data_IF_273502218703
#
_entry.id   IF_273502218703
#
_cell.length_a   1.000
_cell.length_b   1.000
_cell.length_c   1.000
_cell.angle_alpha   90.00
_cell.angle_beta   90.00
_cell.angle_gamma   90.00
#
_symmetry.space_group_name_H-M   'P 1'
#
loop_
_entity.id
_entity.type
_entity.pdbx_description
1 polymer ?
#
# COMPACT_ATOMS: atom_id res chain seq x y z
N UNK A 1 2.59 16.41 15.67
CA UNK A 1 3.37 15.56 16.18
C UNK A 1 4.56 15.70 15.55
N UNK A 2 5.56 15.45 16.89
CA UNK A 2 7.12 15.55 16.10
C UNK A 2 7.08 14.18 15.51
N UNK A 3 8.41 14.16 14.82
CA UNK A 3 8.56 12.97 13.77
C UNK A 3 9.24 11.86 14.78
N UNK A 4 9.52 12.01 16.16
CA UNK A 4 9.99 10.86 16.91
C UNK A 4 8.65 10.47 17.58
N UNK A 5 7.88 11.05 18.14
CA UNK A 5 6.65 10.74 18.81
C UNK A 5 5.60 9.85 17.33
N UNK A 6 5.81 10.25 16.83
CA UNK A 6 5.12 9.50 15.05
C UNK A 6 5.81 8.16 15.41
N UNK A 7 7.24 8.10 14.97
CA UNK A 7 7.79 6.90 15.01
C UNK A 7 7.97 5.46 16.45
N UNK A 8 7.92 6.41 17.40
CA UNK A 8 7.40 5.50 18.74
C UNK A 8 5.97 5.25 18.74
N UNK A 9 4.63 5.97 18.45
CA UNK A 9 3.62 5.02 18.29
C UNK A 9 3.28 4.10 17.21
N UNK A 10 3.83 4.17 16.36
CA UNK A 10 4.17 3.21 15.05
C UNK A 10 4.77 1.90 15.23
N UNK A 11 6.15 2.34 16.28
CA UNK A 11 6.33 0.94 16.64
C UNK A 11 5.89 0.23 17.91
N UNK A 12 5.24 1.19 19.22
CA UNK A 12 4.40 0.37 19.71
C UNK A 12 3.18 -0.51 19.15
N UNK A 13 2.58 -0.11 17.80
CA UNK A 13 1.53 -0.61 17.23
C UNK A 13 2.13 -1.76 16.63
N UNK A 14 3.19 -1.72 16.14
CA UNK A 14 3.95 -3.04 15.39
C UNK A 14 3.51 -4.24 16.92
N UNK A 15 4.67 -3.64 18.13
CA UNK A 15 5.32 -4.83 19.06
C UNK A 15 3.62 -5.07 19.88
N UNK A 16 2.51 -4.02 19.67
CA UNK A 16 1.21 -4.50 20.42
C UNK A 16 0.20 -5.42 19.62
N UNK A 17 0.91 -5.43 17.82
CA UNK A 17 -0.27 -5.57 17.10
C UNK A 17 -1.21 -4.92 17.14
N UNK A 18 -1.81 -3.99 17.55
CA UNK A 18 -3.16 -3.08 17.27
C UNK A 18 -3.31 -2.54 15.73
N UNK A 19 -4.61 -2.31 15.46
CA UNK A 19 -4.73 -0.98 13.99
C UNK A 19 -4.43 0.58 14.63
N UNK A 20 -3.69 1.18 13.32
CA UNK A 20 -3.84 2.61 13.68
C UNK A 20 -4.04 2.87 12.41
N UNK A 21 -4.74 4.31 12.73
CA UNK A 21 -4.87 5.65 11.69
C UNK A 21 -3.42 6.15 11.26
N UNK A 22 -3.07 5.93 9.94
CA UNK A 22 -2.45 6.82 9.27
C UNK A 22 -2.42 7.88 8.69
N UNK A 23 -2.19 9.40 8.65
CA UNK A 23 -2.37 10.38 7.73
C UNK A 23 -1.11 10.93 7.12
N UNK A 24 -1.32 10.94 6.03
CA UNK A 24 -0.15 11.64 4.80
C UNK A 24 -0.47 12.13 4.09
N UNK A 25 -2.29 12.47 4.32
CA UNK A 25 -2.87 13.33 3.09
C UNK A 25 -2.72 14.91 3.40
N UNK A 26 -3.29 15.68 2.29
CA UNK A 26 -3.18 16.99 2.89
C UNK A 26 -4.55 16.93 3.99
N UNK A 27 -5.43 16.47 3.46
CA UNK A 27 -6.92 16.07 4.29
C UNK A 27 -7.03 15.09 4.83
N UNK A 28 -7.22 15.82 6.18
CA UNK A 28 -7.31 15.11 7.34
C UNK A 28 -8.69 14.08 7.83
N UNK A 29 -9.15 14.08 6.84
CA UNK A 29 -10.47 12.97 6.42
C UNK A 29 -10.21 11.89 5.55
N UNK A 30 -9.29 12.32 4.83
CA UNK A 30 -8.08 11.15 4.40
C UNK A 30 -7.02 10.44 4.83
N UNK A 31 -7.32 8.70 5.33
CA UNK A 31 -6.59 8.57 6.25
C UNK A 31 -6.30 7.03 5.91
N UNK A 32 -4.81 6.05 5.77
CA UNK A 32 -4.80 4.93 5.94
C UNK A 32 -5.36 3.63 7.29
N UNK A 33 -6.10 2.74 7.30
CA UNK A 33 -6.13 2.07 8.29
C UNK A 33 -5.34 0.92 8.12
N UNK A 34 -4.54 0.06 9.16
CA UNK A 34 -3.84 -0.91 9.14
C UNK A 34 -3.35 -1.10 10.56
N UNK A 35 -2.70 -2.78 10.43
CA UNK A 35 -1.96 -3.37 11.52
C UNK A 35 -0.23 -2.86 10.64
N UNK A 36 0.59 -2.40 11.39
CA UNK A 36 2.02 -2.16 11.04
C UNK A 36 3.16 -3.18 11.05
N UNK A 37 3.36 -3.51 10.16
CA UNK A 37 4.18 -4.54 9.74
C UNK A 37 5.66 -4.80 10.00
N UNK A 38 5.89 -3.30 9.03
CA UNK A 38 7.64 -3.66 9.67
C UNK A 38 7.99 -1.62 9.71
N UNK A 39 9.27 -1.22 10.22
CA UNK A 39 9.47 0.10 10.06
C UNK A 39 10.92 0.12 9.46
N UNK A 40 11.40 0.65 8.11
CA UNK A 40 12.88 1.06 8.14
C UNK A 40 13.00 2.38 8.42
N UNK A 41 14.14 3.08 8.18
CA UNK A 41 14.17 4.26 8.23
C UNK A 41 13.65 4.72 7.62
N UNK A 42 13.15 5.01 6.14
CA UNK A 42 12.09 6.02 5.49
C UNK A 42 10.79 5.63 5.85
N UNK A 43 10.52 4.34 5.46
CA UNK A 43 9.07 4.04 5.27
C UNK A 43 8.75 3.03 6.92
N UNK A 44 6.90 3.32 6.62
CA UNK A 44 6.59 2.47 7.35
C UNK A 44 5.84 1.24 6.53
N UNK A 45 5.42 -0.25 6.87
CA UNK A 45 4.32 -0.75 6.17
C UNK A 45 3.16 -1.32 6.77
N UNK A 46 2.07 -1.16 6.34
CA UNK A 46 0.45 -1.80 6.78
C UNK A 46 0.41 -2.44 6.10
N UNK A 47 -0.63 -3.50 6.92
CA UNK A 47 -1.15 -4.49 6.56
C UNK A 47 -2.63 -3.90 6.29
N UNK A 48 -2.84 -3.25 5.30
CA UNK A 48 -4.14 -2.20 5.00
C UNK A 48 -5.41 -2.67 5.34
N UNK A 49 -6.38 -2.15 6.07
CA UNK A 49 -7.47 -2.98 6.67
C UNK A 49 -8.67 -2.23 5.76
N UNK A 50 -9.57 -2.00 4.72
CA UNK A 50 -10.56 -1.78 4.17
C UNK A 50 -11.80 -1.65 5.14
N UNK A 51 -12.43 -0.69 4.36
CA UNK A 51 -14.12 -0.11 5.67
C UNK A 51 -15.09 -1.37 6.19
N UNK A 52 -14.77 -2.20 5.20
CA UNK A 52 -15.67 -3.54 5.39
C UNK A 52 -14.75 -4.70 6.60
N UNK A 53 -13.75 -3.97 6.92
CA UNK A 53 -12.71 -4.82 7.94
C UNK A 53 -11.95 -6.13 7.06
N UNK A 54 -11.92 -6.32 5.95
CA UNK A 54 -11.07 -6.75 4.82
C UNK A 54 -9.69 -6.44 4.80
N UNK A 55 -8.71 -7.18 4.95
CA UNK A 55 -7.11 -6.80 4.45
C UNK A 55 -7.31 -6.51 3.03
N UNK A 56 -6.42 -5.57 2.81
CA UNK A 56 -6.62 -4.74 1.58
C UNK A 56 -5.03 -4.37 0.90
N UNK A 57 -4.31 -4.93 0.92
CA UNK A 57 -2.92 -4.87 0.34
C UNK A 57 -2.12 -4.69 1.63
N UNK A 58 -1.08 -4.03 0.95
CA UNK A 58 0.41 -3.81 1.64
C UNK A 58 0.20 -1.94 1.33
N UNK A 59 0.90 -1.41 2.57
CA UNK A 59 1.01 -0.23 1.89
C UNK A 59 2.65 0.13 2.77
N UNK A 60 3.06 0.56 2.00
CA UNK A 60 4.05 1.34 2.36
C UNK A 60 4.21 2.78 2.12
N UNK A 61 4.49 3.60 3.69
CA UNK A 61 4.28 4.91 3.40
C UNK A 61 5.41 5.69 4.11
N UNK A 62 5.89 7.28 3.39
CA UNK A 62 6.94 7.42 3.85
C UNK A 62 6.74 8.14 5.32
N UNK A 63 7.86 7.69 5.67
CA UNK A 63 7.34 8.45 7.22
C UNK A 63 7.46 10.16 7.43
N UNK A 64 8.36 10.54 6.53
CA UNK A 64 8.30 12.16 6.39
C UNK A 64 6.88 13.02 6.01
N UNK A 65 6.44 12.29 5.23
CA UNK A 65 4.91 12.37 5.21
C UNK A 65 3.67 12.16 5.60
N UNK A 66 4.10 11.13 7.09
CA UNK A 66 3.04 11.43 8.05
C UNK A 66 3.15 12.34 8.98
N UNK A 67 1.68 13.19 8.87
CA UNK A 67 1.67 14.54 10.40
C UNK A 67 0.88 14.04 11.68
N UNK A 68 0.18 12.52 11.61
CA UNK A 68 -0.75 12.29 12.73
C UNK A 68 -0.75 10.91 12.58
N UNK A 69 -1.00 10.12 13.96
CA UNK A 69 -0.97 8.72 13.97
C UNK A 69 -1.83 8.63 15.18
N UNK A 70 -3.02 7.96 14.91
CA UNK A 70 -3.92 7.58 16.13
C UNK A 70 -4.22 6.10 15.80
N UNK A 71 -4.24 5.71 17.86
CA UNK A 71 -4.59 4.46 17.89
C UNK A 71 -5.79 4.93 18.65
N UNK A 72 -6.60 3.50 18.83
CA UNK A 72 -7.61 2.96 20.66
C UNK A 72 -9.01 4.47 19.85
N UNK A 73 -9.42 4.82 18.44
CA UNK A 73 -10.00 5.70 18.70
C UNK A 73 -11.42 4.79 18.62
N UNK A 74 -12.69 5.86 18.48
CA UNK A 74 -13.95 4.47 17.74
C UNK A 74 -14.37 4.41 16.89
N UNK A 75 -13.64 5.22 15.67
CA UNK A 75 -13.60 4.13 14.13
C UNK A 75 -12.79 3.60 14.21
N UNK A 76 -11.40 3.16 14.80
CA UNK A 76 -10.37 1.88 14.85
C UNK A 76 -11.55 0.47 15.59
N UNK A 77 -12.38 1.41 16.70
CA UNK A 77 -13.10 0.06 17.59
C UNK A 77 -14.13 -0.28 16.90
N UNK A 78 -14.99 0.10 15.47
CA UNK A 78 -15.91 -0.55 14.63
C UNK A 78 -15.11 -1.18 13.74
N UNK A 79 -13.90 -0.67 13.13
CA UNK A 79 -13.14 -1.23 12.21
C UNK A 79 -12.62 -2.89 12.32
N UNK A 80 -12.07 -2.69 13.84
CA UNK A 80 -11.55 -4.09 14.40
C UNK A 80 -13.04 -5.21 14.77
N UNK A 81 -14.35 -4.32 15.47
CA UNK A 81 -15.58 -5.45 14.95
C UNK A 81 -15.80 -6.00 13.47
N UNK A 82 -15.46 -5.41 12.45
CA UNK A 82 -15.69 -5.60 11.50
C UNK A 82 -14.60 -6.66 10.99
N UNK A 83 -13.80 -6.45 11.70
CA UNK A 83 -12.10 -7.41 11.16
C UNK A 83 -12.87 -8.70 11.68
N UNK A 84 -13.40 -8.59 12.72
CA UNK A 84 -13.81 -9.93 13.80
C UNK A 84 -15.23 -10.87 12.49
N UNK A 85 -16.01 -10.12 12.23
CA UNK A 85 -17.09 -10.18 11.71
C UNK A 85 -16.70 -10.86 10.26
N UNK A 86 -15.48 -10.39 9.69
CA UNK A 86 -14.84 -10.61 8.37
C UNK A 86 -14.10 -12.15 8.51
N UNK A 87 -13.40 -12.64 9.81
CA UNK A 87 -12.83 -13.91 10.15
C UNK A 87 -13.85 -15.14 10.19
N UNK A 88 -14.88 -14.44 11.10
CA UNK A 88 -16.41 -15.40 11.41
C UNK A 88 -16.60 -15.57 10.10
N UNK A 89 -17.27 -14.64 9.06
CA UNK A 89 -17.82 -15.31 7.85
C UNK A 89 -16.59 -15.56 6.55
N UNK A 90 -15.09 -15.51 7.03
CA UNK A 90 -13.92 -16.16 5.82
C UNK A 90 -13.98 -15.25 4.63
N UNK A 91 -13.94 -14.06 4.66
CA UNK A 91 -13.53 -13.35 3.77
C UNK A 91 -12.49 -12.14 4.74
N UNK A 92 -12.02 -12.15 5.88
CA UNK A 92 -10.77 -11.35 5.56
C UNK A 92 -9.68 -10.98 5.01
N UNK A 93 -9.39 -12.29 4.72
CA UNK A 93 -7.72 -12.68 4.09
C UNK A 93 -7.92 -12.87 2.59
N UNK A 94 -8.64 -12.39 1.47
CA UNK A 94 -8.96 -12.93 0.56
C UNK A 94 -7.98 -12.91 -0.53
N UNK A 95 -7.22 -12.20 -0.23
CA UNK A 95 -5.54 -11.83 -0.94
C UNK A 95 -4.69 -12.67 -0.25
N UNK A 96 -4.71 -13.85 0.64
CA UNK A 96 -4.17 -14.97 1.08
C UNK A 96 -2.77 -14.09 1.77
N UNK A 97 -2.78 -12.68 1.72
CA UNK A 97 -1.34 -11.64 2.26
C UNK A 97 -1.25 -12.59 4.16
N UNK A 98 -1.69 -12.78 4.87
CA UNK A 98 -1.30 -13.43 5.69
C UNK A 98 0.07 -14.60 6.03
N UNK A 99 -0.58 -15.60 4.46
CA UNK A 99 0.08 -16.48 4.28
C UNK A 99 1.64 -15.91 3.15
N UNK A 100 1.32 -15.24 2.68
CA UNK A 100 2.27 -14.54 2.15
C UNK A 100 3.41 -13.63 3.07
N UNK A 101 2.80 -13.05 4.13
CA UNK A 101 3.90 -12.23 5.06
C UNK A 101 4.59 -13.68 5.28
N UNK A 102 4.15 -14.62 6.15
CA UNK A 102 4.70 -15.54 6.34
C UNK A 102 6.12 -16.43 6.41
N UNK A 103 5.91 -16.02 4.73
CA UNK A 103 7.10 -16.24 3.75
C UNK A 103 7.95 -15.15 3.54
N UNK A 104 7.88 -13.75 3.65
CA UNK A 104 8.40 -12.41 3.63
C UNK A 104 8.67 -11.77 4.65
N UNK A 105 9.98 -11.73 5.09
CA UNK A 105 10.46 -10.93 6.41
C UNK A 105 11.10 -9.83 5.67
N UNK A 106 10.05 -8.60 6.39
CA UNK A 106 10.18 -7.16 6.18
C UNK A 106 11.17 -6.32 7.53
N UNK A 107 11.33 -7.03 7.89
CA UNK A 107 12.45 -6.99 9.02
C UNK A 107 13.64 -6.20 8.30
N UNK A 108 14.32 -5.11 9.18
CA UNK A 108 15.59 -5.13 8.22
C UNK A 108 15.82 -4.99 6.63
N UNK A 109 14.72 -4.88 6.11
CA UNK A 109 15.10 -4.29 5.04
C UNK A 109 14.55 -2.99 4.09
N UNK A 110 15.10 -3.25 2.85
CA UNK A 110 14.58 -1.29 2.69
C UNK A 110 13.09 -1.70 2.10
N UNK A 111 11.85 -1.54 2.72
CA UNK A 111 10.58 -1.57 2.25
C UNK A 111 10.53 -1.45 0.81
N UNK A 112 10.34 -0.04 0.78
CA UNK A 112 9.78 0.26 -0.67
C UNK A 112 10.34 -0.67 -1.73
N UNK A 113 12.29 -0.54 -1.67
CA UNK A 113 12.71 -1.07 -2.48
C UNK A 113 12.26 -2.57 -2.64
N UNK A 114 12.21 -3.40 -1.95
CA UNK A 114 11.73 -4.35 -1.52
C UNK A 114 10.54 -4.76 -2.36
N UNK A 115 9.46 -3.98 -1.76
CA UNK A 115 8.16 -4.31 -2.84
C UNK A 115 8.01 -3.22 -4.23
N UNK A 116 8.57 -2.88 -4.44
CA UNK A 116 8.92 -2.59 -5.98
C UNK A 116 9.79 -3.77 -6.45
N UNK A 117 10.74 -4.39 -6.17
CA UNK A 117 11.48 -5.67 -6.83
C UNK A 117 10.04 -6.92 -6.53
N UNK A 118 9.37 -7.17 -5.86
CA UNK A 118 8.61 -7.97 -6.10
C UNK A 118 7.34 -7.86 -7.14
N UNK A 119 7.17 -6.52 -6.95
CA UNK A 119 5.91 -6.08 -7.80
C UNK A 119 6.04 -6.12 -9.71
N UNK A 120 7.73 -6.05 -9.64
CA UNK A 120 8.56 -5.62 -11.11
C UNK A 120 8.84 -7.05 -11.23
N UNK A 121 8.94 -7.75 -10.48
CA UNK A 121 9.80 -9.37 -11.01
C UNK A 121 8.34 -10.34 -11.15
N UNK A 122 7.41 -9.99 -10.46
CA UNK A 122 5.93 -10.89 -10.33
C UNK A 122 4.85 -9.95 -11.80
N UNK A 123 5.17 -8.85 -11.80
CA UNK A 123 4.47 -8.60 -12.98
C UNK A 123 3.27 -7.75 -12.44
N UNK A 124 2.85 -7.58 -11.44
CA UNK A 124 1.97 -7.05 -10.17
C UNK A 124 1.86 -5.12 -10.37
N UNK A 125 0.81 -5.01 -11.07
CA UNK A 125 0.61 -3.50 -10.83
C UNK A 125 0.44 -2.63 -9.33
N UNK A 126 0.74 -2.01 -9.08
CA UNK A 126 1.19 -0.66 -8.02
C UNK A 126 0.72 0.37 -8.05
N UNK A 127 0.11 1.00 -7.16
CA UNK A 127 -0.61 2.48 -6.93
C UNK A 127 0.26 3.26 -6.24
N UNK A 128 0.79 4.36 -6.80
CA UNK A 128 2.14 5.14 -6.65
C UNK A 128 1.57 6.55 -6.16
N UNK A 129 1.41 6.96 -4.85
CA UNK A 129 1.34 8.23 -4.40
C UNK A 129 2.92 8.89 -4.62
N UNK A 130 2.60 10.26 -4.75
CA UNK A 130 4.01 11.12 -4.71
C UNK A 130 3.71 12.05 -4.14
N UNK A 131 4.73 13.16 -3.75
CA UNK A 131 4.86 14.38 -3.06
C UNK A 131 3.98 15.49 -4.00
N UNK A 132 3.51 15.25 -5.04
CA UNK A 132 2.74 15.75 -6.03
C UNK A 132 1.11 15.40 -6.31
N UNK A 133 1.02 14.26 -6.75
CA UNK A 133 -0.37 13.25 -6.90
C UNK A 133 -0.17 12.13 -5.99
N UNK A 134 -1.37 12.16 -5.33
CA UNK A 134 -1.55 11.40 -4.57
C UNK A 134 -3.12 11.64 -4.25
N UNK A 135 -3.89 10.51 -3.70
CA UNK A 135 -5.09 10.07 -3.38
C UNK A 135 -5.97 9.58 -4.85
N UNK A 136 -7.30 10.85 -5.14
CA UNK A 136 -7.42 10.83 -6.15
C UNK A 136 -6.78 10.56 -7.89
N UNK A 137 -5.51 11.48 -7.24
CA UNK A 137 -4.47 11.53 -8.51
C UNK A 137 -2.65 10.76 -8.59
N UNK A 138 -3.46 9.70 -7.64
CA UNK A 138 -2.21 8.89 -7.78
C UNK A 138 -1.76 7.78 -9.25
N UNK A 139 -0.78 6.57 -9.17
CA UNK A 139 -0.07 6.46 -10.76
C UNK A 139 -0.40 4.89 -10.59
N UNK A 140 -1.54 4.14 -10.62
CA UNK A 140 -1.88 2.87 -11.01
C UNK A 140 -1.09 2.36 -12.46
N UNK A 141 -0.68 0.99 -12.21
CA UNK A 141 0.23 0.52 -13.46
C UNK A 141 1.60 -0.52 -13.44
N UNK A 142 1.41 -0.68 -14.15
CA UNK A 142 2.64 -1.67 -14.10
C UNK A 142 4.07 -1.03 -14.24
N UNK A 143 5.23 -1.66 -12.95
CA UNK A 143 6.59 -1.68 -13.16
C UNK A 143 7.10 -1.87 -14.96
N UNK A 144 7.45 -0.91 -15.81
CA UNK A 144 8.14 -1.48 -16.94
C UNK A 144 9.87 -1.61 -17.08
N UNK A 145 10.38 -0.67 -15.68
CA UNK A 145 11.64 -0.56 -15.33
C UNK A 145 12.15 -0.19 -14.58
N UNK A 146 12.86 -0.72 -13.20
CA UNK A 146 13.23 0.11 -12.21
C UNK A 146 15.04 0.15 -11.79
N UNK A 147 15.43 1.17 -11.27
CA UNK A 147 16.59 1.98 -11.22
C UNK A 147 16.71 1.90 -9.86
N UNK A 148 18.11 2.16 -9.56
CA UNK A 148 18.63 2.55 -8.12
C UNK A 148 17.89 3.69 -7.27
N UNK A 149 17.69 5.07 -8.61
CA UNK A 149 16.84 5.92 -8.56
C UNK A 149 15.43 6.49 -8.92
N UNK A 150 14.96 5.65 -9.86
CA UNK A 150 13.55 5.72 -10.43
C UNK A 150 13.40 4.58 -11.41
N UNK A 151 11.88 4.57 -11.37
CA UNK A 151 11.42 3.72 -12.11
C UNK A 151 10.40 4.68 -13.25
N UNK A 152 9.99 3.69 -14.68
CA UNK A 152 8.97 3.63 -15.22
C UNK A 152 7.71 3.14 -15.20
N UNK A 153 6.53 3.74 -14.96
CA UNK A 153 5.57 2.89 -15.05
C UNK A 153 4.66 2.77 -16.37
N UNK A 154 3.91 2.23 -17.15
CA UNK A 154 3.01 1.97 -17.44
C UNK A 154 1.89 2.58 -17.07
N UNK A 155 1.03 3.74 -16.78
CA UNK A 155 0.01 3.94 -15.99
C UNK A 155 -0.81 3.54 -16.83
N UNK A 156 -2.02 3.15 -16.34
CA UNK A 156 -3.44 3.23 -15.96
C UNK A 156 -4.07 4.31 -16.17
N UNK A 157 -5.25 4.61 -17.10
CA UNK A 157 -5.91 5.70 -16.86
C UNK A 157 -7.92 5.06 -16.94
N UNK A 158 -7.92 4.98 -15.64
CA UNK A 158 -9.22 4.17 -15.59
C UNK A 158 -10.27 4.79 -16.02
N UNK A 159 -10.00 6.41 -16.81
CA UNK A 159 -10.73 7.20 -17.32
C UNK A 159 -11.01 7.34 -19.05
N UNK A 160 -9.66 6.79 -19.42
CA UNK A 160 -9.47 6.97 -20.96
C UNK A 160 -8.58 5.83 -21.16
N UNK A 161 -9.31 4.53 -21.67
CA UNK A 161 -8.68 3.63 -21.56
C UNK A 161 -8.21 3.25 -23.32
N UNK A 162 -7.97 4.36 -23.85
CA UNK A 162 -6.90 4.33 -25.30
C UNK A 162 -5.50 3.71 -25.73
N UNK A 163 -4.93 3.81 -24.24
CA UNK A 163 -3.55 3.51 -24.51
C UNK A 163 -3.34 3.67 -22.98
N UNK A 164 -2.04 3.03 -22.82
CA UNK A 164 -1.10 2.88 -21.58
C UNK A 164 -0.18 3.87 -21.60
N UNK A 165 0.03 5.10 -20.71
CA UNK A 165 1.24 6.00 -20.83
C UNK A 165 2.51 5.76 -20.09
N UNK A 166 3.52 6.09 -20.76
CA UNK A 166 4.77 5.65 -19.55
C UNK A 166 5.16 7.03 -18.59
N UNK A 167 5.27 6.79 -17.72
CA UNK A 167 5.56 7.92 -16.79
C UNK A 167 6.71 7.54 -15.63
N UNK A 168 7.88 8.09 -15.46
CA UNK A 168 9.07 8.35 -15.18
C UNK A 168 9.02 8.66 -13.46
N UNK A 169 8.65 8.14 -12.75
CA UNK A 169 8.93 8.38 -11.01
C UNK A 169 10.35 8.13 -10.10
N UNK A 170 10.87 9.40 -9.36
CA UNK A 170 11.79 9.17 -9.30
C UNK A 170 11.54 8.71 -7.61
N UNK A 171 12.08 8.00 -6.89
CA UNK A 171 11.58 6.80 -5.84
C UNK A 171 11.80 7.95 -4.42
N UNK A 172 12.79 8.59 -4.80
CA UNK A 172 12.70 9.78 -3.74
C UNK A 172 11.26 10.56 -3.61
N UNK A 173 10.60 10.81 -4.46
CA UNK A 173 9.18 11.19 -5.03
C UNK A 173 7.70 10.65 -4.14
N UNK A 174 8.12 9.42 -3.70
CA UNK A 174 7.04 8.27 -3.57
C UNK A 174 6.77 8.74 -2.43
N UNK A 175 5.61 9.02 -1.77
CA UNK A 175 4.98 8.99 -0.22
C UNK A 175 4.36 8.03 -0.18
N UNK A 176 3.85 7.24 -1.22
CA UNK A 176 3.17 6.00 -0.52
C UNK A 176 3.16 4.81 -1.94
N UNK A 177 3.43 3.76 -1.51
CA UNK A 177 3.19 2.87 -2.56
C UNK A 177 2.33 1.90 -1.87
N UNK A 178 1.36 1.08 -2.88
CA UNK A 178 0.48 0.09 -2.63
C UNK A 178 0.61 -0.92 -3.50
N UNK A 179 0.32 -2.57 -2.61
CA UNK A 179 0.50 -3.31 -3.34
C UNK A 179 -0.59 -4.56 -2.91
N UNK A 180 -0.98 -5.36 -4.16
CA UNK A 180 -1.41 -6.66 -3.70
C UNK A 180 -2.81 -6.74 -2.96
N UNK A 181 -3.46 -5.46 -3.06
CA UNK A 181 -4.90 -4.98 -2.88
C UNK A 181 -5.74 -5.23 -4.11
N UNK A 182 -7.11 -4.40 -3.58
CA UNK A 182 -8.13 -4.53 -4.41
C UNK A 182 -8.19 -3.72 -5.85
N UNK A 183 -7.36 -2.74 -5.15
CA UNK A 183 -6.78 -1.41 -6.42
C UNK A 183 -5.86 -1.91 -7.50
N UNK A 184 -4.78 -3.21 -7.31
CA UNK A 184 -4.26 -3.75 -7.47
C UNK A 184 -4.83 -4.63 -8.67
N UNK A 185 -5.68 -5.55 -8.25
CA UNK A 185 -6.16 -6.83 -8.59
C UNK A 185 -7.11 -5.95 -9.75
N UNK A 186 -7.89 -5.15 -9.54
CA UNK A 186 -8.59 -4.16 -10.69
C UNK A 186 -7.62 -3.95 -12.18
N UNK A 187 -6.76 -3.44 -11.47
CA UNK A 187 -5.48 -2.60 -12.65
C UNK A 187 -5.31 -4.02 -13.32
N UNK A 188 -5.03 -5.19 -12.84
CA UNK A 188 -4.86 -6.06 -13.25
C UNK A 188 -5.46 -6.75 -14.51
N UNK A 189 -6.88 -6.62 -13.83
CA UNK A 189 -7.99 -7.51 -14.90
C UNK A 189 -8.32 -6.41 -15.84
N UNK A 190 -8.03 -5.41 -15.60
CA UNK A 190 -8.20 -4.34 -16.98
C UNK A 190 -7.31 -4.12 -17.74
N UNK A 191 -5.97 -4.49 -17.15
CA UNK A 191 -4.81 -4.98 -18.40
C UNK A 191 -4.03 -5.72 -19.13
N UNK A 192 -5.42 -6.85 -18.70
CA UNK A 192 -5.58 -8.11 -18.92
C UNK A 192 -6.48 -7.61 -20.48
N UNK A 193 -7.29 -7.35 -20.03
CA UNK A 193 -8.63 -7.56 -20.93
C UNK A 193 -8.63 -6.71 -21.92
N UNK A 194 -8.40 -5.35 -21.82
CA UNK A 194 -8.08 -4.42 -22.54
C UNK A 194 -6.89 -4.41 -23.47
N UNK A 195 -5.71 -4.19 -22.54
CA UNK A 195 -4.73 -4.31 -23.58
C UNK A 195 -3.82 -5.35 -23.59
N UNK A 196 -4.25 -6.46 -23.62
CA UNK A 196 -4.02 -8.05 -23.58
C UNK A 196 -2.10 -7.80 -23.16
N UNK A 197 -2.38 -7.38 -21.63
CA UNK A 197 -1.31 -7.48 -21.49
C UNK A 197 -0.91 -8.75 -20.75
N UNK A 198 -0.11 -10.01 -20.61
CA UNK A 198 -0.23 -11.20 -20.21
C UNK A 198 0.45 -11.55 -18.72
N UNK A 199 0.27 -11.60 -17.86
CA UNK A 199 0.65 -11.37 -16.55
C UNK A 199 1.28 -13.64 -16.39
N UNK A 200 2.50 -13.44 -15.88
CA UNK A 200 2.92 -15.08 -15.74
C UNK A 200 1.47 -15.46 -14.60
N UNK A 201 1.11 -17.05 -14.94
CA UNK A 201 0.42 -17.44 -13.71
C UNK A 201 1.31 -17.84 -12.57
N UNK A 202 1.47 -17.17 -11.49
CA UNK A 202 2.04 -17.50 -10.12
C UNK A 202 1.08 -18.06 -9.70
#
# INVERSE_FOLDING_TARGET
MLPNEIKEQLVMANQQGYLVEVYNFTDDDIFNVGFVIAIDPLFVLLLGIDWDGKINGLTAIRLASIHKVQAHTDYLTTVSLKCKVAEDHHYFDIWKLQEFLRHHDYQNTNILRTLLEDSYQHQLPVVIGTDRYKGEDDFTGLIHSLSAIKLNLHYLNEHDLSSLWGYEILLAKIDYLRVRGTQSAQAKEIMQNVFGVHFGNN
#
